data_IF_895849268065
#
_entry.id   IF_895849268065
#
_cell.length_a   1.000
_cell.length_b   1.000
_cell.length_c   1.000
_cell.angle_alpha   90.00
_cell.angle_beta   90.00
_cell.angle_gamma   90.00
#
_symmetry.space_group_name_H-M   'P 1'
#
loop_
_entity.id
_entity.type
_entity.pdbx_description
1 polymer ?
#
# COMPACT_ATOMS: atom_id res chain seq x y z
N UNK A 1 9.41 8.73 -11.70
CA UNK A 1 10.88 8.90 -11.23
C UNK A 1 11.23 7.87 -10.52
N UNK A 2 12.02 7.13 -11.12
CA UNK A 2 12.86 6.20 -10.59
C UNK A 2 14.21 5.77 -10.12
N UNK A 3 14.93 6.77 -11.43
CA UNK A 3 16.55 7.25 -11.57
C UNK A 3 16.84 7.81 -11.72
N UNK A 4 16.50 9.13 -11.32
CA UNK A 4 17.13 10.68 -11.50
C UNK A 4 18.27 10.52 -12.69
N UNK A 5 17.62 10.05 -13.86
CA UNK A 5 18.27 10.01 -15.56
C UNK A 5 17.58 11.18 -16.28
N UNK A 6 17.94 12.05 -16.80
CA UNK A 6 17.34 12.37 -17.79
C UNK A 6 16.74 11.25 -19.08
N UNK A 7 16.13 12.08 -20.25
CA UNK A 7 15.26 10.89 -21.14
C UNK A 7 16.87 10.96 -21.85
N UNK A 8 17.51 11.92 -22.22
CA UNK A 8 18.56 11.79 -23.30
C UNK A 8 20.08 10.78 -22.79
N UNK A 9 19.99 11.17 -21.37
CA UNK A 9 21.13 9.98 -20.48
C UNK A 9 20.38 8.36 -20.17
N UNK A 10 19.06 8.46 -20.48
CA UNK A 10 18.79 7.16 -20.43
C UNK A 10 18.67 6.43 -21.60
N UNK A 11 18.95 6.80 -22.86
CA UNK A 11 18.89 6.68 -24.17
C UNK A 11 20.20 6.09 -24.33
N UNK A 12 21.19 7.10 -23.82
CA UNK A 12 22.32 6.72 -24.57
C UNK A 12 22.95 5.36 -23.32
N UNK A 13 22.56 5.29 -21.75
CA UNK A 13 22.55 4.21 -21.26
C UNK A 13 22.21 2.77 -21.62
N UNK A 14 21.03 2.86 -22.24
CA UNK A 14 20.17 1.60 -22.98
C UNK A 14 21.08 1.23 -23.92
N UNK A 15 21.64 2.36 -24.75
CA UNK A 15 22.35 1.85 -26.01
C UNK A 15 23.78 1.43 -26.04
N UNK A 16 24.14 1.80 -24.26
CA UNK A 16 25.73 1.50 -24.10
C UNK A 16 25.44 -0.18 -23.70
N UNK A 17 24.28 -0.46 -22.60
CA UNK A 17 24.23 -1.77 -22.86
C UNK A 17 23.87 -2.87 -23.84
N UNK A 18 23.39 -2.26 -25.17
CA UNK A 18 23.17 -3.02 -26.69
C UNK A 18 21.92 -2.69 -26.32
N UNK A 19 21.17 -2.45 -25.65
CA UNK A 19 19.92 -1.89 -25.69
C UNK A 19 18.84 -1.38 -26.89
N UNK A 20 17.75 -1.28 -27.64
CA UNK A 20 17.05 -0.65 -28.63
C UNK A 20 16.10 0.02 -27.79
N UNK A 21 16.12 1.42 -27.81
CA UNK A 21 15.49 2.74 -27.52
C UNK A 21 14.13 2.76 -27.51
N UNK A 22 13.66 2.19 -29.24
CA UNK A 22 12.00 1.88 -29.29
C UNK A 22 11.83 0.77 -28.67
N UNK A 23 12.55 -0.53 -29.00
CA UNK A 23 11.93 -1.60 -28.33
C UNK A 23 11.60 -1.31 -26.60
N UNK A 24 12.82 -1.07 -25.81
CA UNK A 24 12.36 -0.13 -24.62
C UNK A 24 11.09 0.52 -24.39
N UNK A 25 10.60 2.20 -25.24
CA UNK A 25 9.12 2.49 -25.27
C UNK A 25 8.41 1.92 -25.75
N UNK A 26 8.44 0.43 -26.41
CA UNK A 26 7.16 -0.30 -26.95
C UNK A 26 6.87 -1.08 -25.22
N UNK A 27 7.89 -1.69 -24.77
CA UNK A 27 7.70 -2.12 -23.51
C UNK A 27 7.04 -1.55 -22.18
N UNK A 28 8.00 -0.17 -22.42
CA UNK A 28 6.88 0.48 -20.94
C UNK A 28 5.23 1.01 -21.62
N UNK A 29 5.56 1.07 -22.53
CA UNK A 29 3.94 1.52 -23.48
C UNK A 29 3.17 0.46 -22.92
N UNK A 30 3.08 -0.60 -23.58
CA UNK A 30 2.59 -1.97 -22.63
C UNK A 30 2.27 -2.27 -21.36
N UNK A 31 3.40 -2.14 -20.74
CA UNK A 31 3.41 -1.78 -19.19
C UNK A 31 2.67 -0.66 -18.78
N UNK A 32 2.27 0.17 -18.94
CA UNK A 32 1.28 1.34 -18.80
C UNK A 32 0.22 1.06 -19.39
N UNK A 33 -0.64 0.25 -20.04
CA UNK A 33 -1.62 -0.24 -21.01
C UNK A 33 -2.28 -1.04 -19.90
N UNK A 34 -0.92 -1.90 -19.74
CA UNK A 34 -1.87 -3.28 -18.94
C UNK A 34 -2.00 -2.87 -17.24
N UNK A 35 -0.94 -2.07 -16.86
CA UNK A 35 -1.42 -1.20 -15.43
C UNK A 35 -2.84 -0.52 -15.62
N UNK A 36 -2.99 0.01 -16.87
CA UNK A 36 -4.63 0.76 -16.85
C UNK A 36 -5.52 0.46 -16.89
N UNK A 37 -5.28 -1.02 -17.80
CA UNK A 37 -6.64 -2.16 -17.55
C UNK A 37 -6.85 -2.84 -16.12
N UNK A 38 -5.64 -2.87 -15.55
CA UNK A 38 -5.98 -3.82 -14.43
C UNK A 38 -6.17 -2.23 -13.24
N UNK A 39 -6.09 -0.86 -13.29
CA UNK A 39 -6.21 -0.25 -12.36
C UNK A 39 -7.89 -0.23 -12.64
N UNK A 40 -8.65 -0.10 -14.02
CA UNK A 40 -9.93 -0.12 -14.74
C UNK A 40 -10.52 -0.80 -14.16
N UNK A 41 -10.55 -2.19 -14.43
CA UNK A 41 -10.84 -3.61 -14.00
C UNK A 41 -11.16 -3.68 -11.87
N UNK A 42 -10.51 -2.97 -11.49
CA UNK A 42 -10.35 -2.68 -9.80
C UNK A 42 -11.73 -2.04 -9.81
N UNK A 43 -11.68 -0.81 -10.47
CA UNK A 43 -12.26 0.24 -10.19
C UNK A 43 -13.70 0.39 -10.70
N UNK A 44 -14.17 -0.37 -11.51
CA UNK A 44 -15.40 -1.10 -12.11
C UNK A 44 -15.77 -2.23 -11.16
N UNK A 45 -15.06 -2.71 -10.22
CA UNK A 45 -15.44 -4.37 -9.40
C UNK A 45 -16.40 -3.52 -8.32
N UNK A 46 -17.48 -4.37 -7.72
CA UNK A 46 -18.04 -4.22 -6.84
C UNK A 46 -17.21 -4.43 -5.31
N UNK A 47 -17.42 -3.83 -4.06
CA UNK A 47 -16.37 -3.84 -3.16
C UNK A 47 -16.81 -5.88 -2.43
N UNK A 48 -15.79 -5.79 -1.51
CA UNK A 48 -16.38 -6.98 -0.84
C UNK A 48 -17.38 -6.56 0.26
N UNK A 49 -18.04 -7.79 0.48
CA UNK A 49 -19.78 -7.30 1.51
C UNK A 49 -18.86 -7.53 2.57
N UNK A 50 -19.45 -7.52 3.83
CA UNK A 50 -18.70 -7.33 5.14
C UNK A 50 -18.98 -8.76 5.52
N UNK A 51 -20.07 -9.71 4.84
CA UNK A 51 -19.73 -11.30 4.99
C UNK A 51 -19.37 -11.78 4.34
N UNK A 52 -18.44 -11.64 3.33
CA UNK A 52 -17.22 -11.95 2.76
C UNK A 52 -16.24 -11.88 3.55
N UNK A 53 -16.08 -11.05 3.74
CA UNK A 53 -14.91 -10.82 4.18
C UNK A 53 -15.06 -11.42 6.14
N UNK A 54 -15.98 -11.25 6.80
CA UNK A 54 -16.01 -12.33 7.89
C UNK A 54 -15.91 -14.09 7.76
N UNK A 55 -16.48 -14.19 6.12
CA UNK A 55 -15.87 -15.76 5.93
C UNK A 55 -14.35 -16.08 5.65
N UNK A 56 -13.47 -15.18 4.82
CA UNK A 56 -12.16 -15.39 4.64
C UNK A 56 -11.23 -14.91 6.22
N UNK A 57 -11.79 -13.86 6.93
CA UNK A 57 -11.40 -13.64 8.33
C UNK A 57 -10.83 -15.21 9.08
N UNK A 58 -12.18 -15.74 8.83
CA UNK A 58 -12.35 -17.19 9.68
C UNK A 58 -11.67 -18.48 8.98
N UNK A 59 -11.34 -18.23 7.41
CA UNK A 59 -11.13 -19.10 6.58
C UNK A 59 -9.03 -19.27 7.36
N UNK A 60 -8.70 -20.46 6.71
CA UNK A 60 -7.24 -21.01 6.89
C UNK A 60 -6.54 -20.26 5.31
N UNK A 61 -7.16 -19.76 4.90
CA UNK A 61 -6.27 -19.25 3.17
C UNK A 61 -5.80 -17.42 3.95
N UNK A 62 -6.51 -17.08 5.10
CA UNK A 62 -6.20 -15.60 5.74
C UNK A 62 -5.32 -15.78 6.71
N UNK A 63 -3.81 -15.50 7.28
CA UNK A 63 -2.95 -15.73 7.37
C UNK A 63 -2.87 -14.29 8.35
N UNK A 64 -3.23 -14.15 9.77
CA UNK A 64 -3.31 -13.14 10.45
C UNK A 64 -2.08 -12.88 10.93
N UNK A 65 -1.24 -14.15 10.76
CA UNK A 65 0.54 -13.99 11.63
C UNK A 65 1.17 -13.07 11.05
N UNK A 66 2.42 -12.95 11.64
CA UNK A 66 3.55 -12.38 10.74
C UNK A 66 5.06 -13.31 10.63
N UNK A 67 5.40 -13.08 9.58
CA UNK A 67 6.65 -13.98 9.55
C UNK A 67 7.96 -13.35 9.52
N UNK A 68 8.84 -13.63 10.03
CA UNK A 68 10.42 -13.23 10.19
C UNK A 68 11.09 -14.06 9.27
N UNK A 69 11.32 -13.40 7.77
CA UNK A 69 11.70 -14.02 6.93
C UNK A 69 13.53 -13.72 6.38
N UNK A 70 13.95 -14.76 5.55
CA UNK A 70 15.25 -14.30 4.66
C UNK A 70 15.23 -15.38 3.52
N UNK A 71 15.69 -14.50 2.73
CA UNK A 71 15.45 -15.15 1.27
C UNK A 71 16.36 -15.21 0.74
N UNK A 72 16.73 -16.23 0.03
CA UNK A 72 17.88 -16.40 -1.59
C UNK A 72 17.05 -15.76 -2.98
N UNK A 73 17.52 -14.56 -3.19
CA UNK A 73 16.82 -14.35 -5.09
C UNK A 73 17.78 -14.48 -5.63
N UNK A 74 17.55 -15.00 -7.00
CA UNK A 74 17.83 -15.19 -8.26
C UNK A 74 17.63 -14.68 -9.18
N UNK A 75 17.92 -13.49 -10.07
CA UNK A 75 17.87 -12.62 -10.63
C UNK A 75 17.40 -13.47 -12.12
N UNK A 76 16.46 -13.67 -12.71
CA UNK A 76 16.28 -14.01 -14.48
C UNK A 76 16.07 -12.49 -15.12
N UNK A 77 17.70 -12.46 -15.95
CA UNK A 77 17.19 -11.41 -17.15
C UNK A 77 15.80 -11.32 -17.26
N UNK A 78 14.71 -10.51 -18.26
CA UNK A 78 13.39 -10.08 -18.70
C UNK A 78 13.73 -10.95 -20.44
N UNK A 79 14.76 -11.11 -20.79
CA UNK A 79 15.23 -12.01 -22.34
C UNK A 79 15.87 -12.61 -22.10
N UNK A 80 16.41 -13.67 -20.75
CA UNK A 80 17.18 -14.64 -20.47
C UNK A 80 17.37 -15.87 -21.93
N UNK A 81 18.70 -15.83 -22.52
CA UNK A 81 18.34 -16.76 -23.52
C UNK A 81 18.10 -18.35 -22.57
N UNK A 82 18.30 -19.14 -23.80
CA UNK A 82 18.17 -20.66 -22.75
C UNK A 82 19.58 -20.96 -22.36
N UNK A 83 20.59 -20.58 -22.40
CA UNK A 83 21.84 -21.13 -21.69
C UNK A 83 21.52 -20.05 -20.43
N UNK A 84 21.38 -18.74 -20.70
CA UNK A 84 21.18 -17.96 -18.72
C UNK A 84 19.90 -18.84 -18.05
N UNK A 85 19.10 -18.89 -18.71
CA UNK A 85 18.49 -19.86 -17.95
C UNK A 85 18.71 -20.88 -17.18
N UNK A 86 19.26 -22.15 -18.02
CA UNK A 86 20.19 -23.04 -17.46
C UNK A 86 21.15 -22.93 -16.54
N UNK A 87 21.96 -21.53 -16.69
CA UNK A 87 22.51 -21.28 -15.55
C UNK A 87 22.09 -20.98 -14.17
N UNK A 88 20.86 -20.08 -14.27
CA UNK A 88 19.90 -19.86 -13.09
C UNK A 88 19.51 -21.31 -12.13
N UNK A 89 19.13 -21.79 -13.48
CA UNK A 89 18.78 -23.50 -13.11
C UNK A 89 19.89 -24.28 -12.08
N UNK A 90 20.64 -24.49 -12.65
CA UNK A 90 21.82 -24.91 -11.89
C UNK A 90 22.34 -24.58 -10.36
N UNK A 91 22.24 -23.16 -10.41
CA UNK A 91 22.46 -21.92 -8.87
C UNK A 91 21.21 -22.32 -8.61
N UNK A 92 20.07 -22.40 -8.69
CA UNK A 92 19.19 -23.06 -7.97
C UNK A 92 19.56 -24.22 -6.87
N UNK A 93 19.69 -25.30 -8.00
CA UNK A 93 20.19 -26.78 -7.67
C UNK A 93 21.10 -26.75 -6.71
N UNK A 94 22.15 -25.82 -7.10
CA UNK A 94 23.58 -25.99 -6.31
C UNK A 94 23.34 -25.16 -4.86
N UNK A 95 22.19 -24.13 -4.57
CA UNK A 95 21.92 -23.51 -3.30
C UNK A 95 20.87 -24.32 -2.54
N UNK A 96 19.98 -25.10 -3.37
CA UNK A 96 19.20 -26.27 -2.86
C UNK A 96 19.97 -27.48 -1.97
N UNK A 97 21.31 -28.06 -2.71
CA UNK A 97 21.92 -28.79 -2.21
C UNK A 97 22.92 -28.19 -1.17
N UNK A 98 23.50 -26.86 -0.77
CA UNK A 98 24.05 -26.77 0.16
C UNK A 98 22.92 -26.33 1.20
N UNK A 99 21.55 -26.13 0.97
CA UNK A 99 21.01 -26.34 2.33
C UNK A 99 20.70 -27.23 2.28
N UNK A 100 20.51 -28.58 1.68
CA UNK A 100 19.77 -29.64 2.45
C UNK A 100 21.21 -30.42 3.37
N UNK A 101 22.87 -30.16 2.59
CA UNK A 101 23.94 -30.29 3.51
C UNK A 101 24.36 -29.74 4.41
N UNK A 102 23.53 -28.70 5.04
CA UNK A 102 23.37 -28.14 6.39
C UNK A 102 24.21 -27.25 6.36
N UNK A 103 24.32 -26.31 5.44
CA UNK A 103 24.96 -24.55 4.98
C UNK A 103 23.91 -23.68 5.45
N UNK A 104 24.17 -23.08 6.81
CA UNK A 104 23.36 -22.19 6.97
C UNK A 104 22.96 -21.06 6.14
N UNK A 105 21.88 -21.11 6.17
CA UNK A 105 20.98 -19.98 5.17
C UNK A 105 21.48 -18.86 4.64
N UNK A 106 21.96 -18.47 5.94
CA UNK A 106 22.77 -16.86 5.97
C UNK A 106 23.83 -16.59 5.28
N UNK A 107 24.89 -17.76 5.06
CA UNK A 107 25.84 -18.56 4.22
C UNK A 107 25.63 -18.38 2.97
N UNK A 108 24.23 -19.35 2.64
CA UNK A 108 23.92 -19.17 1.13
C UNK A 108 23.48 -18.45 0.71
N UNK A 109 23.07 -17.08 1.49
CA UNK A 109 22.38 -15.99 0.88
C UNK A 109 23.89 -15.15 0.47
N UNK A 110 24.51 -15.08 1.01
CA UNK A 110 25.57 -14.09 1.24
C UNK A 110 26.65 -14.77 -0.56
N UNK A 111 26.65 -15.80 -0.12
CA UNK A 111 26.95 -16.34 -1.55
C UNK A 111 26.52 -16.59 -3.22
N UNK A 112 25.02 -16.48 -2.82
CA UNK A 112 24.35 -17.19 -4.12
C UNK A 112 23.68 -15.96 -4.40
N UNK A 113 22.70 -15.35 -3.37
CA UNK A 113 21.47 -14.19 -3.66
C UNK A 113 22.16 -12.92 -4.35
N UNK A 114 21.22 -12.85 -5.12
CA UNK A 114 21.51 -11.31 -6.43
C UNK A 114 20.79 -10.18 -5.71
N UNK A 115 20.36 -10.53 -4.21
CA UNK A 115 19.25 -9.48 -3.40
C UNK A 115 20.41 -8.74 -2.43
N UNK A 116 20.07 -7.15 -2.11
CA UNK A 116 20.80 -6.24 -1.43
C UNK A 116 20.71 -7.02 -0.19
N UNK A 117 19.65 -7.39 0.27
CA UNK A 117 19.40 -8.55 1.76
C UNK A 117 20.82 -9.34 1.61
N UNK A 118 21.94 -9.97 0.71
CA UNK A 118 22.44 -11.01 0.76
C UNK A 118 23.56 -10.91 1.38
N UNK A 119 24.22 -10.01 1.94
CA UNK A 119 25.15 -9.58 3.02
C UNK A 119 24.94 -9.56 4.54
N UNK A 120 23.20 -9.42 4.47
CA UNK A 120 22.65 -9.75 5.92
C UNK A 120 22.48 -10.71 6.11
N UNK A 121 22.71 -11.73 5.49
CA UNK A 121 22.30 -12.78 5.74
C UNK A 121 21.13 -13.73 4.81
N UNK A 122 20.67 -12.65 3.72
CA UNK A 122 18.94 -12.41 3.31
C UNK A 122 18.20 -12.35 4.35
N UNK A 123 18.09 -11.44 5.09
CA UNK A 123 17.17 -10.80 5.88
C UNK A 123 16.42 -9.83 5.44
N UNK A 124 14.95 -10.60 5.09
CA UNK A 124 13.41 -9.60 5.16
C UNK A 124 12.74 -8.34 6.11
N UNK A 125 13.31 -9.88 7.69
CA UNK A 125 12.43 -9.01 8.61
C UNK A 125 10.76 -9.58 8.38
N UNK A 126 10.37 -8.94 9.13
CA UNK A 126 8.97 -9.31 9.59
C UNK A 126 8.26 -9.04 8.63
N UNK A 127 7.12 -9.92 8.17
CA UNK A 127 6.36 -9.61 6.94
C UNK A 127 4.90 -10.33 7.44
N UNK A 128 3.37 -10.04 6.62
CA UNK A 128 2.80 -10.51 6.80
C UNK A 128 2.03 -11.48 5.16
N UNK A 129 2.12 -12.76 5.07
CA UNK A 129 1.81 -13.48 3.70
C UNK A 129 0.85 -12.66 2.79
N UNK A 130 -0.21 -12.68 3.58
CA UNK A 130 -0.95 -11.84 2.63
C UNK A 130 -0.88 -10.97 1.96
N UNK A 131 0.59 -9.90 2.08
CA UNK A 131 0.70 -8.96 1.57
C UNK A 131 1.93 -9.25 0.27
N UNK A 132 2.43 -10.60 0.58
CA UNK A 132 2.96 -11.26 -0.79
C UNK A 132 2.31 -11.91 -1.82
N UNK A 133 3.21 -11.47 -2.71
CA UNK A 133 3.02 -12.37 -3.80
C UNK A 133 2.34 -14.08 -4.33
N UNK A 134 1.17 -14.37 -4.80
CA UNK A 134 -0.22 -15.41 -3.88
C UNK A 134 1.30 -16.89 -4.55
N UNK A 135 2.14 -16.83 -5.23
CA UNK A 135 2.55 -18.31 -5.53
C UNK A 135 3.91 -18.40 -4.41
N UNK A 136 3.96 -17.39 -4.00
CA UNK A 136 5.31 -17.18 -2.68
C UNK A 136 4.48 -17.60 -1.22
N UNK A 137 3.29 -16.46 -1.31
CA UNK A 137 2.41 -16.93 0.31
C UNK A 137 1.99 -18.80 -0.01
N UNK A 138 1.65 -19.10 -0.72
CA UNK A 138 1.37 -20.15 -1.14
C UNK A 138 2.22 -21.13 -0.34
N UNK A 139 3.70 -21.56 -0.78
CA UNK A 139 4.68 -22.00 -0.62
C UNK A 139 5.42 -21.72 1.09
N UNK A 140 4.48 -20.78 1.56
CA UNK A 140 5.40 -20.15 2.81
C UNK A 140 4.18 -20.69 3.58
N UNK A 141 2.82 -21.02 3.59
CA UNK A 141 1.96 -21.28 4.27
C UNK A 141 2.19 -23.03 4.72
N UNK A 142 1.87 -22.93 6.11
CA UNK A 142 2.35 -24.23 6.66
C UNK A 142 3.70 -24.62 6.71
N UNK A 143 4.52 -23.50 6.43
CA UNK A 143 5.92 -24.04 6.92
C UNK A 143 6.21 -23.43 8.57
N UNK A 144 6.80 -24.44 9.54
CA UNK A 144 7.20 -23.90 10.29
C UNK A 144 8.33 -23.05 10.92
N UNK A 145 8.93 -22.31 11.87
CA UNK A 145 10.21 -21.76 11.79
C UNK A 145 11.42 -22.74 11.74
N UNK A 146 11.93 -22.47 11.38
CA UNK A 146 13.43 -23.30 10.51
C UNK A 146 13.44 -23.33 9.10
N UNK A 147 12.22 -23.92 8.97
CA UNK A 147 11.73 -24.39 7.57
C UNK A 147 12.02 -23.70 6.48
N UNK A 148 12.40 -24.33 5.21
CA UNK A 148 12.53 -23.41 3.86
C UNK A 148 11.74 -23.71 3.15
N UNK A 149 10.84 -22.69 1.52
CA UNK A 149 10.14 -23.37 0.91
C UNK A 149 11.42 -24.04 -0.06
N UNK A 150 10.26 -24.44 -1.25
CA UNK A 150 10.53 -24.97 -2.73
C UNK A 150 10.86 -23.31 -3.56
N UNK A 151 12.26 -23.85 -4.19
CA UNK A 151 12.39 -22.38 -5.23
C UNK A 151 10.84 -21.63 -5.96
N UNK A 152 10.55 -20.92 -5.81
CA UNK A 152 9.54 -20.05 -6.29
C UNK A 152 9.38 -19.10 -7.10
N UNK A 153 8.91 -19.19 -8.13
CA UNK A 153 9.46 -17.98 -9.52
C UNK A 153 8.51 -16.60 -9.41
N UNK A 154 8.92 -15.78 -9.05
CA UNK A 154 8.30 -14.16 -8.75
C UNK A 154 8.28 -13.40 -9.57
N UNK A 155 7.87 -13.00 -10.70
CA UNK A 155 8.12 -11.42 -11.11
C UNK A 155 9.77 -11.67 -11.96
N UNK A 156 9.67 -12.70 -12.81
CA UNK A 156 11.23 -13.37 -12.93
C UNK A 156 12.18 -13.50 -12.48
N UNK A 157 12.15 -13.47 -11.07
CA UNK A 157 13.34 -13.81 -9.85
C UNK A 157 13.23 -15.32 -9.32
N UNK A 158 13.95 -16.34 -8.92
CA UNK A 158 13.98 -17.67 -8.37
C UNK A 158 14.23 -17.09 -6.97
N UNK A 159 13.24 -17.44 -6.09
CA UNK A 159 13.12 -16.96 -4.54
C UNK A 159 12.98 -18.37 -3.85
N UNK A 160 14.40 -18.77 -2.83
CA UNK A 160 13.97 -19.67 -1.59
C UNK A 160 14.03 -18.76 -0.76
N UNK A 161 12.76 -19.15 0.29
CA UNK A 161 12.57 -18.40 1.07
C UNK A 161 12.65 -19.34 2.42
N UNK A 162 13.44 -18.87 3.94
CA UNK A 162 13.14 -19.61 4.79
C UNK A 162 12.26 -18.31 5.84
N UNK A 163 11.41 -19.20 6.60
CA UNK A 163 10.80 -19.51 7.69
C UNK A 163 11.74 -18.98 8.82
N UNK A 164 12.05 -18.13 9.44
CA UNK A 164 12.85 -17.74 10.79
C UNK A 164 12.38 -17.83 11.75
N UNK A 165 11.29 -17.32 11.79
CA UNK A 165 10.32 -17.03 12.84
C UNK A 165 8.43 -16.92 12.91
N UNK A 166 7.85 -17.47 13.41
CA UNK A 166 6.42 -17.03 13.55
C UNK A 166 6.23 -16.03 14.57
N UNK A 167 4.91 -15.14 15.00
CA UNK A 167 4.41 -14.96 15.89
C UNK A 167 2.83 -14.11 15.54
N UNK A 168 1.50 -14.10 16.49
CA UNK A 168 0.81 -13.81 16.05
C UNK A 168 1.29 -12.06 15.97
N UNK A 169 -0.10 -11.73 15.20
CA UNK A 169 0.03 -10.38 14.75
C UNK A 169 -0.02 -9.50 16.36
N UNK A 170 0.81 -8.14 16.14
CA UNK A 170 0.85 -7.44 17.18
C UNK A 170 -0.55 -6.76 17.33
N UNK A 171 -0.94 -6.19 18.73
CA UNK A 171 -2.19 -4.89 18.32
C UNK A 171 -1.73 -4.11 17.52
N UNK A 172 -2.87 -3.19 16.95
CA UNK A 172 -2.25 -1.81 16.20
C UNK A 172 -3.38 -1.02 17.09
N UNK A 173 -2.20 -0.86 17.83
CA UNK A 173 -2.70 0.53 18.68
C UNK A 173 -2.44 1.61 18.30
N UNK A 174 -3.70 2.80 17.89
CA UNK A 174 -3.22 3.94 17.33
C UNK A 174 -3.55 5.04 18.36
N UNK A 175 -2.88 6.12 18.10
CA UNK A 175 -3.67 7.53 18.71
C UNK A 175 -4.64 7.90 17.85
N UNK A 176 -5.62 8.17 18.88
CA UNK A 176 -6.83 8.85 17.72
C UNK A 176 -7.35 10.34 18.43
N UNK A 177 -7.67 11.30 17.53
CA UNK A 177 -7.89 12.49 17.80
C UNK A 177 -9.34 12.57 17.25
N UNK A 178 -10.40 12.70 18.34
CA UNK A 178 -11.87 14.13 18.26
C UNK A 178 -11.49 15.11 18.02
N UNK A 179 -12.23 16.14 17.22
CA UNK A 179 -12.48 17.56 17.34
C UNK A 179 -13.68 17.88 16.24
N UNK A 180 -13.88 19.43 16.80
CA UNK A 180 -14.58 20.13 15.72
C UNK A 180 -14.49 20.89 15.40
N UNK A 181 -14.08 20.89 13.38
CA UNK A 181 -14.00 21.97 12.83
C UNK A 181 -15.16 23.18 12.34
N UNK A 182 -15.09 24.04 12.05
CA UNK A 182 -15.43 25.20 11.17
C UNK A 182 -14.66 25.13 9.66
N UNK A 183 -15.13 25.20 8.51
CA UNK A 183 -14.46 25.16 7.13
C UNK A 183 -15.31 26.47 6.83
N UNK A 184 -14.33 26.95 5.94
CA UNK A 184 -14.99 28.25 5.44
C UNK A 184 -14.21 28.44 4.37
N UNK A 185 -14.37 27.69 2.77
CA UNK A 185 -14.28 27.65 1.20
C UNK A 185 -14.68 29.15 0.64
N UNK A 186 -12.92 29.26 -0.12
CA UNK A 186 -13.81 30.83 -0.66
C UNK A 186 -14.14 30.20 -1.81
N UNK A 187 -15.49 30.91 -2.86
CA UNK A 187 -15.95 30.82 -3.96
C UNK A 187 -15.59 32.22 -4.66
N UNK A 188 -16.25 31.89 -5.82
CA UNK A 188 -17.02 33.12 -6.30
C UNK A 188 -17.61 33.71 -6.24
N UNK A 189 -18.25 33.93 -4.79
CA UNK A 189 -18.81 34.76 -4.16
C UNK A 189 -18.77 35.04 -2.86
N UNK A 190 -17.38 34.50 -2.65
CA UNK A 190 -16.65 34.57 -1.06
C UNK A 190 -15.37 34.68 -1.65
N UNK A 191 -14.43 36.00 -1.56
CA UNK A 191 -13.05 35.85 -1.62
C UNK A 191 -12.42 35.28 -0.66
N UNK A 192 -10.76 35.33 -0.94
CA UNK A 192 -10.13 34.84 0.51
C UNK A 192 -10.17 35.35 1.46
N UNK A 193 -9.82 36.40 1.25
CA UNK A 193 -10.04 37.48 2.18
C UNK A 193 -11.02 37.51 3.33
N UNK A 194 -12.38 37.71 2.53
CA UNK A 194 -13.62 37.80 3.03
C UNK A 194 -14.22 36.34 4.22
N UNK A 195 -13.36 35.16 3.46
CA UNK A 195 -13.48 33.99 4.43
C UNK A 195 -12.42 34.25 5.37
N UNK A 196 -11.06 34.65 5.44
CA UNK A 196 -10.58 35.15 6.52
C UNK A 196 -11.01 35.97 7.82
N UNK A 197 -11.96 37.10 7.16
CA UNK A 197 -12.51 37.91 8.18
C UNK A 197 -13.45 37.23 8.76
N UNK A 198 -14.42 36.39 7.74
CA UNK A 198 -15.25 35.60 8.85
C UNK A 198 -14.74 34.56 9.92
N UNK A 199 -13.99 33.96 9.38
CA UNK A 199 -12.81 32.60 10.47
C UNK A 199 -12.80 33.88 11.53
N UNK A 200 -12.25 34.59 11.53
CA UNK A 200 -12.01 35.76 12.59
C UNK A 200 -12.93 36.00 13.55
N UNK A 201 -13.93 36.96 12.75
CA UNK A 201 -15.04 37.11 13.67
C UNK A 201 -16.14 35.32 14.15
N UNK A 202 -16.17 34.51 13.85
CA UNK A 202 -16.77 33.77 14.13
C UNK A 202 -15.16 33.33 15.71
N UNK A 203 -14.45 33.01 15.72
CA UNK A 203 -13.13 32.93 16.06
C UNK A 203 -13.46 34.01 17.48
N UNK A 204 -13.75 35.82 17.22
CA UNK A 204 -14.05 36.18 18.62
C UNK A 204 -15.34 36.00 19.14
N UNK A 205 -16.36 35.18 18.48
CA UNK A 205 -17.71 34.92 19.00
C UNK A 205 -17.64 33.87 20.22
N UNK A 206 -16.71 32.82 19.58
CA UNK A 206 -15.99 31.54 20.42
C UNK A 206 -15.44 32.05 22.04
N UNK A 207 -14.89 33.29 21.69
CA UNK A 207 -13.69 34.05 22.81
C UNK A 207 -15.37 34.19 23.88
N UNK A 208 -16.19 34.86 23.25
CA UNK A 208 -17.56 35.55 23.72
C UNK A 208 -18.21 34.54 24.56
N UNK A 209 -17.81 33.38 24.40
CA UNK A 209 -18.65 32.27 24.74
C UNK A 209 -19.84 31.67 23.98
N UNK A 210 -19.88 31.98 22.81
CA UNK A 210 -20.95 31.05 21.71
C UNK A 210 -20.57 29.99 21.61
N UNK A 211 -21.60 28.87 21.44
CA UNK A 211 -21.53 27.51 21.34
C UNK A 211 -20.59 26.88 20.37
N UNK A 212 -19.67 25.97 19.68
CA UNK A 212 -18.72 26.19 18.70
C UNK A 212 -19.72 25.12 17.94
N UNK A 213 -20.56 24.09 17.96
CA UNK A 213 -21.79 23.30 17.78
C UNK A 213 -22.41 24.22 17.02
N UNK A 214 -22.84 25.58 17.25
CA UNK A 214 -24.23 26.19 16.67
C UNK A 214 -23.72 27.17 15.82
N UNK A 215 -22.54 27.70 15.76
CA UNK A 215 -21.28 28.38 14.83
C UNK A 215 -21.09 27.14 13.76
N UNK A 216 -20.58 26.15 13.71
CA UNK A 216 -20.67 25.40 13.19
C UNK A 216 -21.80 25.18 11.88
N UNK A 217 -22.71 24.72 12.45
CA UNK A 217 -24.16 24.26 11.91
C UNK A 217 -24.51 25.74 11.21
N UNK A 218 -24.42 27.00 11.33
CA UNK A 218 -24.57 27.85 10.85
C UNK A 218 -23.81 28.48 9.72
N UNK A 219 -22.51 28.05 9.68
CA UNK A 219 -21.24 28.90 8.91
C UNK A 219 -20.14 27.82 8.65
N UNK A 220 -20.20 26.49 9.06
CA UNK A 220 -18.96 25.33 7.99
C UNK A 220 -20.10 24.80 7.04
N UNK A 221 -18.70 25.31 6.19
CA UNK A 221 -18.81 24.54 4.59
C UNK A 221 -19.24 23.22 4.26
N UNK A 222 -18.17 22.63 5.34
CA UNK A 222 -18.47 21.13 5.58
C UNK A 222 -19.89 20.15 5.79
N UNK A 223 -20.53 20.24 4.86
CA UNK A 223 -21.50 19.74 4.84
C UNK A 223 -21.68 17.97 5.39
N UNK A 224 -20.65 17.32 5.83
CA UNK A 224 -20.80 16.32 6.09
C UNK A 224 -20.33 16.26 7.73
N UNK A 225 -20.37 17.41 8.54
CA UNK A 225 -19.90 17.40 9.85
C UNK A 225 -20.82 19.09 10.41
N UNK A 226 -20.93 19.63 9.82
CA UNK A 226 -22.03 20.63 9.58
C UNK A 226 -23.08 20.34 11.24
N UNK A 227 -24.03 19.57 10.19
CA UNK A 227 -25.14 19.47 10.57
C UNK A 227 -25.16 18.74 12.72
N UNK A 228 -23.75 18.04 12.56
CA UNK A 228 -23.45 17.80 13.80
C UNK A 228 -22.44 18.66 14.58
N UNK A 229 -22.86 19.56 14.16
CA UNK A 229 -21.74 21.09 14.89
C UNK A 229 -20.95 20.53 14.67
N UNK A 230 -20.04 20.60 13.37
CA UNK A 230 -18.40 20.06 13.06
C UNK A 230 -17.74 19.27 12.92
N UNK A 231 -18.55 18.14 13.85
CA UNK A 231 -17.65 16.94 14.64
C UNK A 231 -17.24 15.67 13.81
N UNK A 232 -15.88 15.89 13.79
CA UNK A 232 -15.02 14.73 13.35
C UNK A 232 -15.10 13.42 14.22
N UNK A 233 -15.82 12.79 14.01
CA UNK A 233 -15.71 11.72 14.95
C UNK A 233 -14.03 10.79 15.27
N UNK A 234 -13.46 10.10 16.35
CA UNK A 234 -12.30 9.51 16.46
C UNK A 234 -11.38 9.34 14.97
N UNK A 235 -10.27 9.82 14.75
CA UNK A 235 -9.85 9.19 13.90
C UNK A 235 -8.33 9.67 13.74
N UNK A 236 -7.63 8.55 13.14
CA UNK A 236 -6.43 8.57 13.54
C UNK A 236 -5.10 9.67 13.05
N UNK A 237 -4.20 9.60 13.76
CA UNK A 237 -3.17 11.32 13.00
C UNK A 237 -2.52 10.97 12.05
N UNK A 238 -3.17 12.47 11.16
CA UNK A 238 -2.95 12.26 9.83
C UNK A 238 -3.83 12.06 9.15
N UNK A 239 -4.89 12.01 9.41
CA UNK A 239 -6.15 11.46 8.45
C UNK A 239 -6.92 12.80 7.64
N UNK A 240 -6.16 13.70 8.22
CA UNK A 240 -7.17 15.02 8.16
C UNK A 240 -5.84 15.89 7.05
N UNK A 241 -4.26 15.54 6.77
CA UNK A 241 -3.17 16.18 6.28
C UNK A 241 -2.59 16.66 7.37
N UNK A 242 -1.41 17.32 7.33
CA UNK A 242 -0.79 17.56 8.58
C UNK A 242 -1.03 18.94 8.89
N UNK A 243 -1.56 20.10 8.21
CA UNK A 243 -2.07 21.23 8.85
C UNK A 243 -3.31 21.20 9.84
N UNK A 244 -3.92 20.03 9.81
CA UNK A 244 -5.12 20.00 10.79
C UNK A 244 -4.13 19.14 12.35
N UNK A 245 -3.20 18.31 11.77
CA UNK A 245 -2.43 17.81 12.51
C UNK A 245 -1.86 18.50 13.70
N UNK A 246 -0.97 18.97 12.92
CA UNK A 246 -0.32 20.42 13.65
C UNK A 246 -1.03 21.46 14.91
N UNK A 247 -2.30 21.26 14.21
CA UNK A 247 -3.19 22.29 14.88
C UNK A 247 -3.53 21.36 16.32
N UNK A 248 -3.90 20.36 15.88
CA UNK A 248 -4.09 19.04 17.47
C UNK A 248 -3.30 19.15 18.30
N UNK A 249 -1.74 18.65 17.70
CA UNK A 249 -0.87 18.89 18.03
C UNK A 249 -0.67 19.75 19.15
N UNK A 250 -1.06 21.21 19.13
CA UNK A 250 -1.12 22.31 19.99
C UNK A 250 -1.63 22.45 20.97
N UNK A 251 -2.88 21.62 20.67
CA UNK A 251 -4.16 21.95 21.21
C UNK A 251 -4.36 21.08 22.66
N UNK A 252 -5.05 21.76 23.69
CA UNK A 252 -5.62 20.50 25.02
C UNK A 252 -6.56 20.29 25.00
N UNK A 253 -7.62 19.11 24.75
CA UNK A 253 -8.68 18.89 25.01
C UNK A 253 -9.48 19.96 25.50
N UNK A 254 -10.69 20.50 24.65
CA UNK A 254 -11.52 21.13 25.19
C UNK A 254 -11.20 23.03 24.44
N UNK A 255 -9.84 22.75 24.05
CA UNK A 255 -9.23 24.25 23.60
C UNK A 255 -9.70 24.32 21.98
N UNK A 256 -10.01 25.03 21.51
CA UNK A 256 -10.34 25.97 19.64
C UNK A 256 -8.54 26.98 19.62
N UNK A 257 -8.25 26.35 17.99
CA UNK A 257 -7.49 26.74 17.39
C UNK A 257 -7.62 28.37 17.15
N UNK A 258 -6.54 29.24 16.76
CA UNK A 258 -7.15 30.48 16.08
C UNK A 258 -7.28 30.13 14.61
N UNK A 259 -7.77 30.93 13.78
CA UNK A 259 -8.09 30.54 12.05
C UNK A 259 -6.79 30.39 11.56
N UNK A 260 -7.10 29.31 10.58
CA UNK A 260 -5.89 28.90 10.25
C UNK A 260 -6.06 28.36 8.68
N UNK A 261 -5.42 29.05 7.49
CA UNK A 261 -5.39 28.50 6.35
C UNK A 261 -4.94 27.07 5.95
N UNK A 262 -6.36 26.10 5.65
CA UNK A 262 -5.66 24.85 5.04
C UNK A 262 -6.30 24.70 3.68
N UNK A 263 -5.88 23.57 2.71
CA UNK A 263 -5.98 23.01 1.51
C UNK A 263 -7.66 23.78 0.74
N UNK A 264 -8.84 23.67 2.13
CA UNK A 264 -10.11 23.50 1.42
C UNK A 264 -10.45 25.28 1.90
N UNK A 265 -9.61 26.13 2.48
CA UNK A 265 -10.41 27.33 2.95
C UNK A 265 -9.98 27.47 4.17
N UNK A 266 -10.66 28.59 4.93
CA UNK A 266 -10.28 28.66 6.37
C UNK A 266 -10.38 27.55 7.31
N UNK A 267 -9.92 27.30 8.45
CA UNK A 267 -10.67 26.46 9.84
C UNK A 267 -10.44 26.86 11.04
N UNK A 268 -11.17 26.63 11.72
CA UNK A 268 -11.26 27.10 13.06
C UNK A 268 -11.33 25.53 13.55
N UNK A 269 -10.71 24.73 14.26
CA UNK A 269 -10.49 23.49 15.49
C UNK A 269 -11.10 23.56 16.63
N UNK A 270 -11.61 22.73 16.90
CA UNK A 270 -11.69 22.69 17.94
C UNK A 270 -11.24 21.41 18.93
N UNK A 271 -10.07 20.55 19.69
CA UNK A 271 -9.85 19.56 20.46
C UNK A 271 -10.43 18.87 21.13
N UNK A 272 -11.51 17.64 21.19
CA UNK A 272 -12.32 17.36 21.92
C UNK A 272 -11.78 16.27 22.95
N UNK A 273 -11.25 15.42 22.36
CA UNK A 273 -10.21 14.68 23.08
C UNK A 273 -8.67 13.50 22.08
N UNK A 274 -8.46 12.94 23.04
CA UNK A 274 -7.18 12.32 22.49
C UNK A 274 -7.42 10.85 23.12
N UNK A 275 -7.18 9.41 22.19
CA UNK A 275 -7.16 8.41 23.09
C UNK A 275 -6.42 7.26 22.28
N UNK A 276 -6.17 6.17 22.65
CA UNK A 276 -5.73 5.18 22.19
C UNK A 276 -6.46 4.31 21.99
N UNK A 277 -6.80 3.83 20.83
CA UNK A 277 -7.76 2.92 19.97
C UNK A 277 -7.00 1.66 19.56
N UNK A 278 -7.36 -0.19 19.99
CA UNK A 278 -6.88 -1.03 19.54
C UNK A 278 -7.34 -1.13 18.18
N UNK A 279 -7.18 -0.71 16.97
CA UNK A 279 -7.50 -0.78 15.15
C UNK A 279 -7.08 -2.11 15.02
N UNK A 280 -6.67 -2.97 15.43
CA UNK A 280 -5.90 -4.24 15.19
C UNK A 280 -6.84 -5.18 14.01
N UNK A 281 -9.03 -5.76 14.07
CA UNK A 281 -9.64 -5.44 13.42
C UNK A 281 -9.64 -4.82 12.35
N UNK A 282 -10.31 -3.74 12.40
CA UNK A 282 -10.22 -2.75 11.10
C UNK A 282 -9.00 -3.11 10.07
N UNK A 283 -7.74 -3.04 10.79
CA UNK A 283 -6.58 -3.36 10.12
C UNK A 283 -6.87 -4.84 9.09
N UNK A 284 -7.22 -5.88 9.84
CA UNK A 284 -7.82 -6.84 9.44
C UNK A 284 -8.60 -7.00 8.47
N UNK A 285 -9.87 -6.63 8.78
CA UNK A 285 -11.15 -6.35 7.81
C UNK A 285 -10.15 -5.94 6.34
N UNK A 286 -9.82 -4.25 6.48
CA UNK A 286 -9.13 -3.68 5.24
C UNK A 286 -8.28 -4.99 4.49
N UNK A 287 -7.75 -4.90 5.21
CA UNK A 287 -6.42 -6.41 4.34
C UNK A 287 -7.15 -7.29 3.96
N UNK A 288 -8.30 -8.10 4.94
CA UNK A 288 -9.00 -8.90 4.00
C UNK A 288 -10.26 -8.54 2.80
N UNK A 289 -10.44 -7.58 2.49
CA UNK A 289 -11.16 -6.77 1.35
C UNK A 289 -10.02 -6.06 0.53
N UNK A 290 -8.73 -5.73 0.72
CA UNK A 290 -7.88 -5.87 -0.65
C UNK A 290 -7.61 -6.99 -1.00
N UNK A 291 -7.82 -8.19 -0.32
CA UNK A 291 -7.49 -9.45 -0.76
C UNK A 291 -8.34 -9.95 -1.33
N UNK A 292 -9.78 -9.67 -1.26
CA UNK A 292 -10.73 -10.53 -2.20
C UNK A 292 -10.86 -8.98 -3.47
N UNK A 293 -10.86 -8.30 -3.16
CA UNK A 293 -10.64 -7.11 -4.55
C UNK A 293 -9.23 -7.63 -5.16
N UNK A 294 -8.14 -8.18 -4.66
CA UNK A 294 -7.40 -8.82 -5.41
C UNK A 294 -7.14 -9.64 -6.47
N UNK A 295 -8.00 -10.93 -5.47
CA UNK A 295 -8.39 -12.46 -5.97
C UNK A 295 -9.43 -12.21 -7.07
N UNK A 296 -10.67 -11.38 -6.94
CA UNK A 296 -11.74 -10.78 -8.21
C UNK A 296 -11.07 -10.32 -9.21
N UNK A 297 -10.04 -8.93 -9.39
CA UNK A 297 -9.08 -9.06 -10.21
C UNK A 297 -8.37 -9.78 -10.37
N UNK A 298 -7.86 -10.56 -10.54
CA UNK A 298 -6.68 -11.65 -10.99
C UNK A 298 -7.65 -12.49 -12.01
N UNK A 299 -8.89 -13.19 -11.37
CA UNK A 299 -10.23 -13.89 -12.42
C UNK A 299 -10.76 -13.36 -13.34
N UNK A 300 -10.95 -11.64 -13.62
CA UNK A 300 -11.89 -11.02 -13.98
C UNK A 300 -10.99 -10.90 -15.33
N UNK A 301 -9.13 -10.65 -15.26
CA UNK A 301 -8.31 -10.19 -16.08
C UNK A 301 -7.91 -11.62 -16.99
N UNK A 302 -8.36 -12.95 -15.96
CA UNK A 302 -7.82 -14.01 -16.77
C UNK A 302 -9.24 -14.72 -17.63
N UNK A 303 -10.74 -14.32 -16.76
CA UNK A 303 -11.47 -14.27 -18.16
C UNK A 303 -11.59 -12.94 -19.15
N UNK A 304 -10.94 -12.25 -19.16
CA UNK A 304 -11.02 -11.46 -19.88
C UNK A 304 -9.89 -11.38 -21.39
N UNK A 305 -8.77 -11.77 -20.76
CA UNK A 305 -7.68 -12.67 -21.32
C UNK A 305 -8.49 -13.33 -22.62
N UNK A 306 -9.21 -14.75 -21.98
CA UNK A 306 -9.75 -15.56 -22.49
C UNK A 306 -10.45 -15.04 -23.29
N UNK A 307 -11.21 -14.17 -23.44
CA UNK A 307 -12.38 -13.65 -24.34
C UNK A 307 -11.54 -12.91 -25.69
N UNK A 308 -10.83 -11.80 -25.10
CA UNK A 308 -9.88 -11.79 -26.11
C UNK A 308 -9.34 -12.56 -27.03
N UNK A 309 -8.82 -13.52 -26.41
CA UNK A 309 -8.03 -14.97 -27.36
C UNK A 309 -8.99 -15.35 -28.10
N UNK A 310 -10.30 -15.61 -28.02
CA UNK A 310 -11.38 -16.03 -28.63
C UNK A 310 -11.89 -15.36 -29.81
N UNK A 311 -12.24 -13.63 -29.42
CA UNK A 311 -12.33 -13.09 -30.67
C UNK A 311 -11.25 -12.84 -31.38
N UNK A 312 -10.33 -12.89 -31.15
CA UNK A 312 -8.77 -12.58 -31.65
C UNK A 312 -8.97 -13.66 -33.16
N UNK A 313 -8.55 -13.41 -34.02
CA UNK A 313 -8.17 -13.95 -35.34
C UNK A 313 -6.85 -14.27 -35.27
N UNK A 314 -6.61 -15.69 -34.74
CA UNK A 314 -5.51 -16.23 -34.53
C UNK A 314 -4.85 -16.75 -35.45
N UNK A 315 -4.31 -16.47 -36.66
CA UNK A 315 -3.60 -17.13 -37.62
C UNK A 315 -2.16 -17.83 -36.95
N UNK A 316 -1.98 -19.23 -37.43
CA UNK A 316 -1.01 -19.85 -37.06
C UNK A 316 0.02 -19.81 -38.79
N UNK A 317 0.91 -19.13 -38.49
CA UNK A 317 1.62 -19.00 -39.84
C UNK A 317 2.64 -20.91 -39.82
N UNK A 318 2.11 -21.60 -40.62
CA UNK A 318 2.86 -23.14 -40.67
C UNK A 318 4.38 -22.55 -41.12
#
# INVERSE_FOLDING_TARGET
>A
QQNNLSLGQLREALEREGGNFNEFREDVRDQLIISRLHQRIVESMQEPTDTEVDLLLESDSFEADEYNLSQIALRLPPNATPSQAREIQQRVEAVMLDLKGGMPFASAAVNHSDSADALDGGLVGWRNLNTMPRELADQLRGLEAGQISEPVVVSGTVMIVRVNERRPRGEIIVDELQARHILIRPSELMSAERARELAEELHARLERGAEFAELAREYSDDARSANIGGLLDWFPEGAYGEAIQQICDSLEPGQYSQPFQGPQGWHILKLEGVRQANRTVEALRAEARNLLMEQRADQEIETMLRQFRDEAFVEKLL
#
